data_IF_166723970881
#
_entry.id   IF_166723970881
#
_cell.length_a   1.000
_cell.length_b   1.000
_cell.length_c   1.000
_cell.angle_alpha   90.00
_cell.angle_beta   90.00
_cell.angle_gamma   90.00
#
_symmetry.space_group_name_H-M   'P 1'
#
loop_
_entity.id
_entity.type
_entity.pdbx_description
1 polymer ?
#
# COMPACT_ATOMS: atom_id res chain seq x y z
N UNK A 1 19.74 -16.48 19.05
CA UNK A 1 19.61 -15.27 18.35
C UNK A 1 18.76 -13.79 18.79
N UNK A 2 19.43 -12.88 19.39
CA UNK A 2 18.43 -12.08 19.77
C UNK A 2 18.66 -10.68 18.85
N UNK A 3 17.96 -10.33 17.93
CA UNK A 3 17.56 -9.46 17.18
C UNK A 3 17.74 -7.56 17.93
N UNK A 4 18.54 -7.03 18.10
CA UNK A 4 19.04 -6.32 18.61
C UNK A 4 18.69 -4.84 17.84
N UNK A 5 18.00 -4.11 18.57
CA UNK A 5 16.99 -3.05 17.79
C UNK A 5 18.28 -2.29 17.45
N UNK A 6 17.81 -1.65 15.77
CA UNK A 6 18.60 -0.73 15.23
C UNK A 6 18.73 0.67 15.25
N UNK A 7 19.46 1.29 15.87
CA UNK A 7 19.25 2.87 15.95
C UNK A 7 18.70 3.59 14.61
N UNK A 8 16.84 4.59 14.71
CA UNK A 8 16.42 4.94 14.07
C UNK A 8 16.18 3.73 13.23
N UNK A 9 15.35 2.45 13.43
CA UNK A 9 14.81 2.26 12.79
C UNK A 9 13.33 2.09 12.77
N UNK A 10 12.83 3.03 11.16
CA UNK A 10 11.59 3.37 10.63
C UNK A 10 10.78 1.72 10.95
N UNK A 11 9.22 1.96 11.22
CA UNK A 11 8.55 1.00 10.96
C UNK A 11 7.89 0.94 9.52
N UNK A 12 8.41 -0.72 9.64
CA UNK A 12 7.35 -1.32 8.05
C UNK A 12 6.15 -1.07 8.40
N UNK A 13 5.58 -0.10 7.64
CA UNK A 13 4.31 -0.18 7.08
C UNK A 13 4.09 -0.10 5.32
N UNK A 14 2.57 -1.25 5.62
CA UNK A 14 2.79 -1.54 4.08
C UNK A 14 0.73 -1.59 4.19
N UNK A 15 0.47 -1.64 2.38
CA UNK A 15 -0.71 -1.45 2.17
C UNK A 15 -1.11 -2.59 1.81
N UNK A 16 -2.50 -3.14 1.67
CA UNK A 16 -3.22 -4.67 0.62
C UNK A 16 -3.49 -3.81 -0.31
N UNK A 17 -3.46 -4.43 -1.58
CA UNK A 17 -4.20 -3.96 -2.76
C UNK A 17 -4.36 -5.37 -3.38
N UNK A 18 -5.68 -5.29 -4.36
CA UNK A 18 -5.95 -6.07 -5.49
C UNK A 18 -5.71 -4.97 -6.55
N UNK A 19 -5.09 -6.24 -7.64
CA UNK A 19 -5.01 -5.84 -8.90
C UNK A 19 -6.13 -5.49 -9.27
N UNK A 20 -6.09 -4.01 -9.97
CA UNK A 20 -7.91 -3.44 -10.96
C UNK A 20 -7.78 -3.96 -12.15
N UNK A 21 -6.35 -4.60 -12.93
CA UNK A 21 -6.45 -5.48 -14.17
C UNK A 21 -6.60 -7.01 -13.97
N UNK A 22 -7.49 -7.52 -14.24
CA UNK A 22 -7.34 -9.64 -14.66
C UNK A 22 -6.00 -9.89 -14.57
N UNK A 23 -5.65 -10.75 -14.21
CA UNK A 23 -4.13 -11.42 -14.82
C UNK A 23 -4.70 -12.25 -16.01
N UNK A 24 -3.13 -12.56 -16.78
CA UNK A 24 -4.19 -13.31 -18.32
C UNK A 24 -4.72 -14.27 -18.01
N UNK A 25 -4.87 -15.40 -16.55
CA UNK A 25 -5.96 -16.57 -16.61
C UNK A 25 -7.31 -15.98 -16.09
N UNK A 26 -7.48 -14.43 -15.67
CA UNK A 26 -8.82 -13.97 -15.15
C UNK A 26 -8.52 -13.80 -13.81
N UNK A 27 -7.74 -14.37 -13.14
CA UNK A 27 -8.10 -14.08 -11.74
C UNK A 27 -7.00 -12.46 -11.26
N UNK A 28 -8.10 -12.16 -9.90
CA UNK A 28 -6.99 -11.35 -9.23
C UNK A 28 -6.63 -11.73 -8.37
N UNK A 29 -5.28 -11.06 -7.67
CA UNK A 29 -4.11 -11.46 -6.91
C UNK A 29 -3.97 -9.89 -5.92
N UNK A 30 -3.90 -10.52 -4.63
CA UNK A 30 -3.57 -9.71 -3.78
C UNK A 30 -1.96 -9.27 -3.44
N UNK A 31 -1.41 -7.89 -3.52
CA UNK A 31 -0.36 -7.54 -3.03
C UNK A 31 -0.36 -6.78 -1.66
N UNK A 32 1.11 -6.48 -1.36
CA UNK A 32 1.57 -5.85 -0.13
C UNK A 32 2.70 -4.43 -0.75
N UNK A 33 2.36 -3.80 -0.49
CA UNK A 33 3.08 -2.37 -0.84
C UNK A 33 3.56 -1.88 0.26
N UNK A 34 5.09 -1.48 0.45
CA UNK A 34 5.59 -0.68 1.49
C UNK A 34 5.02 0.95 1.10
N UNK A 35 4.47 1.40 2.07
CA UNK A 35 4.35 2.63 2.16
C UNK A 35 4.63 3.76 2.93
N UNK A 36 4.70 4.83 3.45
CA UNK A 36 5.32 5.71 4.26
C UNK A 36 4.71 5.19 5.40
N UNK A 37 5.76 5.42 6.74
CA UNK A 37 5.19 4.97 8.12
C UNK A 37 4.04 5.86 8.78
N UNK A 38 4.21 7.48 8.05
CA UNK A 38 2.85 7.70 8.88
C UNK A 38 1.56 7.63 7.99
N UNK A 39 1.55 6.80 7.21
CA UNK A 39 0.14 6.34 6.39
C UNK A 39 -0.67 6.00 7.76
N UNK A 40 -1.68 6.23 7.61
CA UNK A 40 -2.84 6.38 8.73
C UNK A 40 -4.31 5.32 8.20
N UNK A 41 -4.71 5.25 6.99
CA UNK A 41 -5.62 4.85 6.18
C UNK A 41 -5.08 3.69 5.02
N UNK A 42 -5.80 3.15 4.47
CA UNK A 42 -5.54 2.12 3.64
C UNK A 42 -5.79 2.70 2.56
N UNK A 43 -6.66 3.83 2.37
CA UNK A 43 -6.96 5.01 1.17
C UNK A 43 -5.74 5.86 0.96
N UNK A 44 -5.12 6.25 2.17
CA UNK A 44 -3.73 7.37 2.06
C UNK A 44 -2.69 6.10 1.41
N UNK A 45 -2.31 5.24 1.65
CA UNK A 45 -1.73 4.17 0.99
C UNK A 45 -1.77 3.83 -0.11
N UNK A 46 -2.78 3.47 -0.59
CA UNK A 46 -3.08 3.63 -2.10
C UNK A 46 -2.69 4.64 -3.24
N UNK A 47 -3.46 6.01 -2.34
CA UNK A 47 -3.09 7.22 -3.06
C UNK A 47 -1.42 7.41 -2.99
N UNK A 48 -1.15 7.06 -2.18
CA UNK A 48 0.29 7.01 -2.26
C UNK A 48 1.59 6.79 -3.24
N UNK A 49 0.60 5.50 -3.54
CA UNK A 49 1.17 4.70 -4.52
C UNK A 49 1.12 5.22 -6.10
N UNK A 50 -0.22 5.83 -6.36
CA UNK A 50 -0.19 7.16 -7.60
C UNK A 50 0.52 7.90 -7.33
N UNK A 51 1.27 8.66 -6.17
CA UNK A 51 1.16 10.00 -6.36
C UNK A 51 0.86 11.17 -5.71
N UNK A 52 -0.58 10.94 -5.47
CA UNK A 52 -1.47 11.73 -4.87
C UNK A 52 -1.68 11.57 -3.63
N UNK A 53 -2.18 13.26 -3.05
CA UNK A 53 -2.85 13.23 -1.63
C UNK A 53 -4.34 12.19 -2.03
N UNK A 54 -4.28 11.62 -0.26
CA UNK A 54 -5.90 10.77 -0.17
C UNK A 54 -6.74 11.99 -0.32
N UNK A 55 -7.35 13.19 -0.41
CA UNK A 55 -8.00 14.02 -0.88
C UNK A 55 -8.16 14.07 -2.31
N UNK A 56 -7.19 13.97 -3.25
CA UNK A 56 -7.20 13.91 -4.65
C UNK A 56 -7.50 12.65 -5.54
N UNK A 57 -7.28 11.37 -4.17
CA UNK A 57 -7.65 9.89 -4.44
C UNK A 57 -9.04 9.66 -5.44
N UNK A 58 -9.48 10.34 -6.45
CA UNK A 58 -10.90 9.47 -7.13
C UNK A 58 -10.47 8.90 -8.18
N UNK A 59 -10.96 7.59 -7.48
CA UNK A 59 -10.74 6.47 -8.70
C UNK A 59 -11.58 6.29 -9.29
N UNK A 60 -11.74 6.19 -10.53
CA UNK A 60 -13.59 5.87 -11.46
C UNK A 60 -13.71 4.61 -10.99
N UNK A 61 -12.71 3.21 -10.59
CA UNK A 61 -14.09 2.38 -9.88
C UNK A 61 -13.16 1.91 -8.61
N UNK A 62 -13.76 1.46 -7.48
CA UNK A 62 -13.38 0.92 -6.22
C UNK A 62 -14.21 -0.42 -6.60
N UNK A 63 -13.81 -2.04 -5.95
CA UNK A 63 -14.46 -2.84 -6.23
C UNK A 63 -14.70 -3.93 -4.81
#
# INVERSE_FOLDING_TARGET
>A
MGVSPVPDDEPVVMVEVVNSTAEPDGTFRTYWLRVPPGTRTARAGVAWTFGVNEADYHPQRET
#
